data_IF_915493840446
#
_entry.id   IF_915493840446
#
_cell.length_a   1.000
_cell.length_b   1.000
_cell.length_c   1.000
_cell.angle_alpha   90.00
_cell.angle_beta   90.00
_cell.angle_gamma   90.00
#
_symmetry.space_group_name_H-M   'P 1'
#
loop_
_entity.id
_entity.type
_entity.pdbx_description
1 polymer ?
#
# COMPACT_ATOMS: atom_id res chain seq x y z
N UNK A 1 25.35 -10.68 -10.71
CA UNK A 1 24.34 -10.31 -10.10
C UNK A 1 23.43 -9.50 -10.62
N UNK A 2 22.28 -10.13 -10.22
CA UNK A 2 21.05 -9.66 -10.58
C UNK A 2 20.28 -8.25 -10.25
N UNK A 3 19.78 -7.50 -11.25
CA UNK A 3 19.61 -6.08 -10.28
C UNK A 3 18.41 -5.37 -11.32
N UNK A 4 17.31 -5.42 -10.52
CA UNK A 4 15.88 -4.81 -10.78
C UNK A 4 15.81 -3.38 -9.78
N UNK A 5 14.85 -2.46 -10.74
CA UNK A 5 14.42 -1.17 -9.93
C UNK A 5 13.01 -1.28 -9.81
N UNK A 6 12.66 -0.57 -8.93
CA UNK A 6 11.16 -0.31 -9.12
C UNK A 6 10.85 1.32 -7.90
N UNK A 7 9.67 2.04 -8.89
CA UNK A 7 9.60 2.99 -8.35
C UNK A 7 8.12 2.74 -8.07
N UNK A 8 8.01 3.19 -6.65
CA UNK A 8 6.50 3.68 -5.38
C UNK A 8 6.29 5.19 -5.60
N UNK A 9 5.22 5.98 -5.82
CA UNK A 9 4.96 7.22 -5.69
C UNK A 9 6.64 8.39 -5.76
N UNK A 10 7.30 7.94 -6.28
CA UNK A 10 8.72 8.79 -6.13
C UNK A 10 9.55 7.90 -5.74
N UNK A 11 9.81 7.08 -5.01
CA UNK A 11 10.79 6.30 -4.17
C UNK A 11 10.97 5.27 -4.62
N UNK A 12 12.43 4.84 -5.35
CA UNK A 12 12.65 3.79 -6.30
C UNK A 12 13.63 2.74 -5.37
N UNK A 13 13.08 1.93 -5.16
CA UNK A 13 13.69 0.16 -4.68
C UNK A 13 14.49 -0.33 -5.53
N UNK A 14 15.33 -0.70 -5.05
CA UNK A 14 16.79 -1.28 -5.87
C UNK A 14 17.04 -2.56 -5.36
N UNK A 15 16.65 -4.10 -5.97
CA UNK A 15 16.74 -5.22 -5.38
C UNK A 15 17.60 -6.12 -6.57
N UNK A 16 18.82 -6.33 -5.01
CA UNK A 16 20.11 -6.95 -5.98
C UNK A 16 20.01 -8.41 -5.65
N UNK A 17 20.80 -9.47 -5.98
CA UNK A 17 21.01 -10.96 -5.78
C UNK A 17 22.26 -11.65 -6.64
N UNK A 18 22.06 -12.57 -6.20
CA UNK A 18 23.25 -13.83 -6.76
C UNK A 18 22.47 -14.12 -7.83
N UNK A 19 20.90 -14.98 -7.42
CA UNK A 19 20.30 -15.85 -8.47
C UNK A 19 19.58 -14.73 -9.19
N UNK A 20 18.44 -15.45 -9.87
CA UNK A 20 17.54 -14.77 -10.71
C UNK A 20 15.98 -14.73 -10.01
N UNK A 21 15.37 -14.05 -10.23
CA UNK A 21 13.69 -14.27 -9.71
C UNK A 21 12.74 -14.04 -10.94
N UNK A 22 11.71 -14.20 -11.34
CA UNK A 22 10.80 -13.79 -11.94
C UNK A 22 10.09 -12.47 -11.66
N UNK A 23 10.14 -11.32 -12.67
CA UNK A 23 9.48 -10.29 -12.81
C UNK A 23 7.53 -10.26 -13.07
N UNK A 24 7.32 -10.14 -12.17
CA UNK A 24 5.98 -10.69 -11.85
C UNK A 24 4.92 -9.46 -12.70
N UNK A 25 3.72 -9.83 -13.78
CA UNK A 25 3.13 -8.58 -14.70
C UNK A 25 2.85 -7.55 -14.00
N UNK A 26 2.34 -8.01 -12.89
CA UNK A 26 2.01 -6.43 -11.88
C UNK A 26 3.50 -5.58 -11.83
N UNK A 27 4.18 -5.84 -11.03
CA UNK A 27 5.46 -5.21 -10.86
C UNK A 27 6.46 -4.86 -12.04
N UNK A 28 5.99 -5.41 -13.06
CA UNK A 28 7.01 -4.98 -14.18
C UNK A 28 6.28 -3.66 -14.44
N UNK A 29 5.13 -3.60 -14.31
CA UNK A 29 4.53 -2.11 -14.67
C UNK A 29 5.08 -1.01 -13.57
N UNK A 30 6.00 -1.42 -12.99
CA UNK A 30 6.71 -0.25 -11.52
C UNK A 30 8.01 -0.28 -12.33
N UNK A 31 8.91 -0.91 -12.72
CA UNK A 31 10.03 -0.63 -13.06
C UNK A 31 10.30 0.82 -13.61
N UNK A 32 11.77 1.42 -12.70
CA UNK A 32 12.10 2.34 -12.56
C UNK A 32 12.72 3.21 -14.21
N UNK A 33 12.36 4.21 -14.16
CA UNK A 33 12.96 4.93 -15.02
C UNK A 33 14.33 4.86 -15.74
N UNK A 34 15.13 4.85 -16.42
CA UNK A 34 16.64 4.91 -16.68
C UNK A 34 16.86 5.94 -16.13
N UNK A 35 18.08 6.07 -14.91
CA UNK A 35 18.41 7.09 -14.29
C UNK A 35 17.69 7.51 -12.95
N UNK A 36 17.01 6.75 -13.05
CA UNK A 36 16.22 6.60 -11.54
C UNK A 36 17.15 6.66 -10.32
N UNK A 37 17.08 7.49 -9.56
CA UNK A 37 17.81 7.48 -8.37
C UNK A 37 17.40 6.27 -7.43
N UNK A 38 18.22 5.28 -6.96
CA UNK A 38 17.68 4.07 -5.60
C UNK A 38 17.97 5.12 -4.68
N UNK A 39 16.36 4.61 -3.80
CA UNK A 39 16.23 5.23 -2.40
C UNK A 39 16.53 4.16 -1.23
N UNK A 40 16.59 2.95 -1.85
CA UNK A 40 16.86 2.41 -1.00
C UNK A 40 17.40 1.04 -1.73
N UNK A 41 17.98 -0.17 -0.99
CA UNK A 41 18.85 -0.97 -1.58
C UNK A 41 18.03 -2.31 -1.09
N UNK A 42 17.79 -3.65 -1.42
CA UNK A 42 17.09 -5.03 -0.93
C UNK A 42 18.05 -5.87 -1.36
N UNK A 43 19.01 -6.34 -0.93
CA UNK A 43 19.91 -7.32 -1.17
C UNK A 43 19.49 -8.70 -0.66
N UNK A 44 18.73 -9.61 -1.88
CA UNK A 44 18.31 -10.65 -1.66
C UNK A 44 19.71 -12.11 -1.48
N UNK A 45 19.76 -12.96 -0.22
CA UNK A 45 20.23 -13.80 0.25
C UNK A 45 19.57 -15.09 0.28
N UNK A 46 20.15 -16.14 0.45
CA UNK A 46 19.39 -17.78 1.31
C UNK A 46 20.44 -18.13 1.80
N UNK A 47 19.60 -18.55 3.13
CA UNK A 47 20.04 -19.25 4.41
C UNK A 47 19.07 -21.05 4.12
N UNK A 48 19.92 -22.10 4.80
CA UNK A 48 19.25 -23.35 5.07
C UNK A 48 18.26 -22.99 6.18
N UNK A 49 18.94 -22.16 7.06
CA UNK A 49 17.97 -22.34 8.49
C UNK A 49 17.91 -20.48 8.85
N UNK A 50 16.67 -20.12 9.53
CA UNK A 50 16.00 -19.28 10.07
C UNK A 50 17.20 -18.63 10.95
N UNK A 51 17.38 -17.43 11.40
CA UNK A 51 18.26 -17.16 12.51
C UNK A 51 17.36 -17.49 14.04
N UNK A 52 17.84 -17.32 14.85
CA UNK A 52 17.23 -17.30 16.25
C UNK A 52 16.30 -16.02 16.77
N UNK A 53 15.52 -16.01 17.20
CA UNK A 53 14.77 -15.09 17.78
C UNK A 53 15.02 -14.81 19.13
N UNK A 54 15.20 -13.13 19.23
CA UNK A 54 15.67 -13.41 20.65
C UNK A 54 14.31 -13.29 21.64
N UNK A 55 14.23 -13.72 22.95
CA UNK A 55 13.28 -13.21 23.24
C UNK A 55 12.35 -11.92 24.10
N UNK A 56 13.24 -11.01 23.37
CA UNK A 56 12.52 -9.39 23.53
C UNK A 56 11.84 -9.36 22.44
N UNK A 57 11.89 -10.20 21.12
CA UNK A 57 11.37 -9.85 19.80
C UNK A 57 9.13 -10.01 20.56
N UNK A 58 8.53 -9.13 19.80
CA UNK A 58 7.09 -9.28 19.50
C UNK A 58 6.88 -9.84 18.56
N UNK A 59 5.62 -10.91 19.06
CA UNK A 59 5.38 -12.28 17.63
C UNK A 59 3.98 -11.75 17.63
N UNK A 60 3.39 -11.81 16.57
CA UNK A 60 2.17 -12.03 16.21
C UNK A 60 2.17 -13.17 15.16
N UNK A 61 1.49 -14.46 15.59
CA UNK A 61 1.73 -15.13 14.32
C UNK A 61 2.86 -15.91 13.97
N UNK A 62 3.04 -16.30 12.65
CA UNK A 62 4.54 -16.30 11.83
C UNK A 62 5.08 -15.69 11.89
N UNK A 63 5.08 -14.02 12.65
CA UNK A 63 5.99 -13.14 12.18
C UNK A 63 6.28 -12.46 13.40
N UNK A 64 7.70 -12.46 13.72
CA UNK A 64 8.57 -11.86 15.07
C UNK A 64 9.38 -10.41 14.24
N UNK A 65 8.99 -9.57 15.27
CA UNK A 65 9.81 -8.05 15.02
C UNK A 65 10.49 -7.89 16.32
N UNK A 66 11.61 -7.32 15.97
CA UNK A 66 12.76 -6.61 17.03
C UNK A 66 13.50 -5.51 16.76
N UNK A 67 14.45 -4.87 17.87
CA UNK A 67 14.93 -4.16 17.23
C UNK A 67 16.90 -4.28 18.22
N UNK A 68 17.45 -4.51 17.16
CA UNK A 68 19.33 -4.46 17.53
C UNK A 68 20.17 -2.94 17.22
N UNK A 69 20.29 -2.36 18.39
CA UNK A 69 20.74 -0.97 17.63
C UNK A 69 19.91 -0.24 16.92
N UNK A 70 20.09 0.10 15.80
CA UNK A 70 19.39 0.96 14.96
C UNK A 70 18.74 -0.15 13.58
N UNK A 71 18.92 -1.33 13.69
CA UNK A 71 18.33 -2.34 12.49
C UNK A 71 17.25 -2.54 13.22
N UNK A 72 15.90 -3.20 12.48
CA UNK A 72 14.51 -3.34 12.67
C UNK A 72 15.03 -4.79 12.09
N UNK A 73 14.61 -5.96 12.75
CA UNK A 73 14.41 -7.25 12.18
C UNK A 73 13.28 -7.71 11.81
N UNK A 74 12.72 -8.21 10.95
CA UNK A 74 11.64 -9.33 10.86
C UNK A 74 11.67 -10.03 10.21
N UNK A 75 11.23 -11.42 10.97
CA UNK A 75 11.30 -12.78 10.76
C UNK A 75 9.78 -13.15 10.33
N UNK A 76 9.66 -14.12 9.18
CA UNK A 76 8.87 -14.67 8.91
C UNK A 76 9.03 -16.30 8.89
N UNK A 77 8.10 -17.40 9.73
CA UNK A 77 8.52 -18.24 9.64
C UNK A 77 7.25 -19.09 9.10
N UNK A 78 7.04 -19.81 7.89
CA UNK A 78 6.55 -20.70 7.76
C UNK A 78 6.19 -22.07 7.41
N UNK A 79 7.67 -22.95 7.96
CA UNK A 79 8.54 -23.98 7.69
C UNK A 79 9.97 -23.78 7.75
N UNK A 80 10.49 -25.04 8.00
CA UNK A 80 11.88 -25.19 8.24
C UNK A 80 13.01 -24.78 7.33
N UNK A 81 12.08 -24.12 6.25
CA UNK A 81 13.53 -24.20 4.88
C UNK A 81 12.38 -23.31 4.28
N UNK A 82 10.97 -22.84 4.76
CA UNK A 82 10.29 -21.62 4.00
C UNK A 82 10.11 -20.56 5.43
N UNK A 83 11.23 -19.46 5.36
CA UNK A 83 10.91 -18.60 6.00
C UNK A 83 11.58 -17.46 5.65
N UNK A 84 11.27 -15.94 5.73
CA UNK A 84 11.99 -14.73 5.12
C UNK A 84 12.63 -13.99 6.50
N UNK A 85 13.35 -13.60 6.44
CA UNK A 85 14.36 -12.48 7.47
C UNK A 85 14.93 -11.21 6.89
N UNK A 86 14.49 -10.14 7.13
CA UNK A 86 14.89 -8.68 6.83
C UNK A 86 15.72 -7.98 7.66
N UNK A 87 16.49 -8.05 7.81
CA UNK A 87 16.96 -6.40 8.41
C UNK A 87 17.26 -5.15 7.85
N UNK A 88 16.25 -4.55 8.41
CA UNK A 88 16.45 -3.28 7.69
C UNK A 88 17.04 -2.02 8.70
N UNK A 89 18.20 -1.22 7.80
CA UNK A 89 18.73 -0.15 8.40
C UNK A 89 18.22 1.17 7.23
N UNK A 90 18.60 2.04 7.67
CA UNK A 90 18.17 3.36 6.42
C UNK A 90 19.01 2.97 5.60
N UNK A 91 18.08 3.18 4.32
CA UNK A 91 18.30 3.05 3.29
C UNK A 91 18.77 1.59 2.52
N UNK A 92 18.61 0.93 3.03
CA UNK A 92 19.18 -0.91 3.11
C UNK A 92 18.01 -1.75 3.64
N UNK A 93 17.86 -2.78 3.45
CA UNK A 93 17.45 -3.76 4.19
C UNK A 93 18.30 -5.31 3.28
N UNK A 94 18.95 -5.93 4.30
CA UNK A 94 19.24 -7.29 3.81
C UNK A 94 18.04 -8.10 3.90
N UNK A 95 17.71 -8.71 2.74
CA UNK A 95 16.50 -10.17 3.13
C UNK A 95 17.35 -11.17 2.40
N UNK A 96 16.81 -12.49 3.69
CA UNK A 96 17.22 -13.52 3.47
C UNK A 96 15.96 -14.62 3.38
N UNK A 97 16.38 -15.09 2.85
CA UNK A 97 14.93 -16.58 2.23
C UNK A 97 15.39 -17.83 2.78
N UNK A 98 14.74 -18.16 3.25
CA UNK A 98 15.15 -20.31 3.41
C UNK A 98 15.01 -20.62 1.74
N UNK A 99 15.75 -21.67 1.63
CA UNK A 99 16.22 -22.51 0.27
C UNK A 99 15.01 -23.00 -0.32
N UNK A 100 14.08 -23.28 0.78
CA UNK A 100 12.87 -23.75 -0.03
C UNK A 100 11.95 -22.66 -1.24
N UNK A 101 12.54 -21.63 -0.86
CA UNK A 101 11.81 -20.40 -2.11
C UNK A 101 12.68 -19.88 -3.54
N UNK A 102 13.93 -20.84 -3.30
CA UNK A 102 15.00 -20.36 -4.36
C UNK A 102 14.55 -20.35 -5.64
N UNK A 103 13.99 -21.75 -6.05
CA UNK A 103 13.27 -21.76 -7.46
C UNK A 103 11.94 -21.75 -7.75
N UNK A 104 11.55 -21.20 -6.56
CA UNK A 104 10.07 -20.15 -7.06
C UNK A 104 9.73 -18.97 -6.51
N UNK A 105 10.97 -17.83 -6.92
CA UNK A 105 10.66 -16.55 -6.20
C UNK A 105 10.60 -15.69 -7.79
N UNK A 106 9.59 -14.48 -7.05
CA UNK A 106 9.41 -13.56 -7.97
C UNK A 106 9.14 -12.63 -7.44
N UNK A 107 9.85 -11.14 -7.80
CA UNK A 107 10.09 -9.83 -7.35
C UNK A 107 8.75 -9.19 -6.32
N UNK A 108 7.22 -9.51 -6.79
CA UNK A 108 6.66 -9.25 -5.95
C UNK A 108 7.17 -10.16 -4.29
N UNK A 109 6.56 -11.39 -4.42
CA UNK A 109 7.36 -12.04 -2.93
C UNK A 109 8.60 -11.02 -2.48
N UNK A 110 9.38 -10.89 -3.32
CA UNK A 110 10.85 -9.96 -2.48
C UNK A 110 10.43 -8.81 -1.83
N UNK A 111 9.64 -8.03 -2.64
CA UNK A 111 9.25 -6.82 -1.86
C UNK A 111 7.76 -6.98 -1.05
N UNK A 112 7.35 -7.90 -1.12
CA UNK A 112 6.20 -8.23 0.30
C UNK A 112 7.43 -8.71 1.77
N UNK A 113 8.21 -9.51 1.26
CA UNK A 113 8.91 -9.95 2.54
C UNK A 113 10.22 -9.09 3.10
N UNK A 114 10.50 -8.10 2.44
CA UNK A 114 11.15 -6.82 2.66
C UNK A 114 10.93 -5.62 3.26
N UNK A 115 9.31 -6.02 3.81
CA UNK A 115 8.69 -4.93 3.90
C UNK A 115 7.97 -3.68 3.38
N UNK A 116 7.96 -3.57 2.30
CA UNK A 116 7.79 -2.52 0.96
C UNK A 116 7.19 -1.81 1.86
N UNK A 117 5.98 -1.86 2.50
CA UNK A 117 4.91 -0.99 3.22
C UNK A 117 5.49 0.11 4.27
N UNK A 118 6.55 -0.57 4.80
CA UNK A 118 7.28 -0.55 6.16
C UNK A 118 7.99 0.65 5.77
N UNK A 119 8.97 0.33 4.57
CA UNK A 119 10.04 1.27 3.55
C UNK A 119 9.80 2.33 3.53
N UNK A 120 8.27 2.47 2.51
CA UNK A 120 7.76 3.32 2.15
C UNK A 120 7.16 4.24 2.90
N UNK A 121 6.53 4.09 3.93
CA UNK A 121 6.09 4.49 5.10
C UNK A 121 7.80 5.45 5.78
N UNK A 122 8.01 5.32 5.83
CA UNK A 122 9.79 5.68 6.17
C UNK A 122 9.87 7.45 5.10
N UNK A 123 9.56 7.01 4.18
CA UNK A 123 9.45 7.97 3.37
C UNK A 123 8.27 8.77 2.97
N UNK A 124 7.26 9.11 3.71
CA UNK A 124 6.64 9.52 4.03
C UNK A 124 5.00 8.87 3.51
N UNK A 125 4.83 8.02 3.05
CA UNK A 125 4.08 7.51 2.25
C UNK A 125 3.02 5.87 3.05
N UNK A 126 1.99 6.01 3.02
CA UNK A 126 0.88 4.99 3.23
C UNK A 126 0.37 4.36 2.46
N UNK A 127 -0.15 3.30 2.99
CA UNK A 127 -0.88 2.04 1.99
C UNK A 127 -2.62 2.53 2.15
N UNK A 128 -3.25 2.51 2.11
CA UNK A 128 -4.47 2.60 2.23
C UNK A 128 -5.08 1.61 1.43
N UNK A 129 -5.73 0.88 1.68
CA UNK A 129 -7.24 -0.43 1.58
C UNK A 129 -8.46 0.63 0.59
N UNK A 130 -8.31 0.85 -0.33
CA UNK A 130 -9.36 1.77 -1.62
C UNK A 130 -9.10 1.16 -2.93
N UNK A 131 -10.33 1.90 -3.67
CA UNK A 131 -10.04 1.74 -4.87
C UNK A 131 -9.82 2.86 -5.47
N UNK A 132 -9.23 3.12 -6.38
CA UNK A 132 -8.47 4.55 -6.85
C UNK A 132 -9.17 4.86 -8.29
N UNK A 133 -10.22 5.74 -8.51
CA UNK A 133 -10.42 6.09 -9.17
C UNK A 133 -9.99 7.46 -9.96
N UNK A 134 -9.57 7.85 -11.25
CA UNK A 134 -9.27 8.28 -11.85
C UNK A 134 -10.47 9.57 -12.68
N UNK A 135 -11.24 9.76 -12.66
CA UNK A 135 -11.77 10.92 -13.16
C UNK A 135 -10.74 11.59 -14.76
N UNK A 136 -12.09 12.39 -15.47
CA UNK A 136 -11.10 12.85 -16.51
C UNK A 136 -9.98 14.82 -16.06
N UNK A 137 -10.99 14.90 -14.80
CA UNK A 137 -10.52 16.02 -14.70
C UNK A 137 -8.97 15.77 -13.95
N UNK A 138 -8.54 14.58 -13.74
CA UNK A 138 -7.09 14.32 -13.25
C UNK A 138 -7.09 14.44 -11.94
N UNK A 139 -8.25 14.03 -10.92
CA UNK A 139 -8.17 14.38 -9.42
C UNK A 139 -8.63 13.46 -8.99
N UNK A 140 -7.82 12.30 -8.31
CA UNK A 140 -7.95 11.02 -7.72
C UNK A 140 -9.07 10.84 -6.61
N UNK A 141 -10.04 9.92 -7.02
CA UNK A 141 -11.37 9.35 -5.87
C UNK A 141 -10.59 8.33 -4.96
N UNK A 142 -10.84 8.84 -3.65
CA UNK A 142 -10.42 6.73 -3.08
C UNK A 142 -11.47 6.46 -2.47
N UNK A 143 -12.24 5.23 -2.57
CA UNK A 143 -13.32 5.03 -2.09
C UNK A 143 -12.36 3.82 -1.05
N UNK A 144 -12.49 4.01 0.03
CA UNK A 144 -12.22 3.16 1.40
C UNK A 144 -13.38 2.99 2.46
N UNK A 145 -12.93 1.69 3.04
CA UNK A 145 -13.50 1.61 4.15
C UNK A 145 -13.52 -0.48 4.62
N UNK A 146 -14.20 -0.71 4.74
CA UNK A 146 -14.29 -2.43 5.22
C UNK A 146 -14.37 -3.36 4.10
N UNK A 147 -13.80 -4.62 4.12
CA UNK A 147 -13.79 -5.23 3.18
C UNK A 147 -15.58 -5.71 2.52
N UNK A 148 -15.47 -6.20 1.39
CA UNK A 148 -17.00 -6.70 1.23
C UNK A 148 -18.35 -5.21 1.12
N UNK A 149 -17.48 -4.25 1.23
CA UNK A 149 -18.35 -2.76 1.34
C UNK A 149 -19.01 -1.69 0.46
N UNK A 150 -18.17 -2.84 -1.09
CA UNK A 150 -18.59 -1.60 -2.32
C UNK A 150 -17.54 -0.67 -2.79
N UNK A 151 -16.19 -0.81 -2.31
CA UNK A 151 -15.20 -0.16 -2.92
C UNK A 151 -14.98 -0.18 -4.44
N UNK A 152 -14.89 -1.56 -4.95
CA UNK A 152 -14.78 -2.22 -6.49
C UNK A 152 -16.15 -1.80 -7.20
N UNK A 153 -17.10 -2.04 -6.43
CA UNK A 153 -18.60 -1.58 -6.95
C UNK A 153 -18.61 0.23 -7.12
N UNK A 154 -18.23 0.71 -6.23
CA UNK A 154 -18.10 2.56 -6.74
C UNK A 154 -17.12 2.42 -8.01
N UNK A 155 -16.32 1.75 -7.77
CA UNK A 155 -15.54 2.28 -8.85
C UNK A 155 -15.95 1.66 -10.44
N UNK A 156 -16.64 0.95 -10.16
CA UNK A 156 -16.77 0.28 -11.60
C UNK A 156 -18.26 1.24 -12.08
N UNK A 157 -18.57 1.54 -10.85
CA UNK A 157 -20.12 2.31 -11.43
C UNK A 157 -19.40 3.74 -11.47
N UNK A 158 -18.48 4.48 -11.06
CA UNK A 158 -17.48 5.91 -11.59
C UNK A 158 -16.75 5.66 -13.08
N UNK A 159 -16.56 4.09 -13.13
CA UNK A 159 -16.56 4.18 -14.85
C UNK A 159 -17.12 3.83 -15.80
N UNK A 160 -18.47 3.84 -15.32
CA UNK A 160 -19.44 3.73 -15.92
C UNK A 160 -20.07 4.76 -16.33
N UNK A 161 -20.35 5.89 -15.95
CA UNK A 161 -21.26 6.72 -15.75
C UNK A 161 -20.36 8.28 -15.15
N UNK A 162 -19.52 8.31 -14.75
CA UNK A 162 -18.64 9.59 -14.92
C UNK A 162 -17.18 9.34 -15.53
N UNK A 163 -16.83 8.31 -16.54
CA UNK A 163 -15.92 8.19 -17.40
C UNK A 163 -14.71 8.14 -16.83
N UNK A 164 -14.81 7.74 -15.51
CA UNK A 164 -13.29 7.62 -14.97
C UNK A 164 -12.60 5.98 -15.26
N UNK A 165 -10.85 6.23 -15.05
CA UNK A 165 -10.37 4.91 -15.37
C UNK A 165 -9.86 4.63 -13.67
N UNK A 166 -10.42 3.41 -13.87
CA UNK A 166 -9.81 2.24 -12.23
C UNK A 166 -8.26 2.22 -12.53
N UNK A 167 -7.75 2.84 -11.19
CA UNK A 167 -6.19 2.48 -11.23
C UNK A 167 -5.66 1.64 -10.65
N UNK A 168 -6.43 1.47 -9.78
CA UNK A 168 -6.19 0.38 -8.48
C UNK A 168 -7.44 -0.29 -7.71
N UNK A 169 -8.05 -0.95 -7.95
CA UNK A 169 -9.00 -2.03 -7.27
C UNK A 169 -8.90 -2.42 -5.67
N UNK A 170 -7.96 -2.30 -4.85
CA UNK A 170 -7.71 -2.69 -3.50
C UNK A 170 -6.75 -1.97 -2.90
N UNK A 171 -5.75 -1.32 -3.48
CA UNK A 171 -4.80 -0.98 -2.93
C UNK A 171 -4.08 0.96 -3.25
N UNK A 172 -4.24 1.73 -2.61
CA UNK A 172 -3.75 3.27 -3.00
C UNK A 172 -2.61 3.63 -1.94
N UNK A 173 -1.34 3.99 -2.52
CA UNK A 173 -0.41 4.29 -2.27
C UNK A 173 -0.65 5.83 -2.15
N UNK A 174 -0.58 6.59 -0.79
CA UNK A 174 -0.22 7.87 -0.66
C UNK A 174 0.85 8.49 -0.48
N UNK A 175 0.87 9.26 -1.17
CA UNK A 175 2.33 10.22 -0.32
C UNK A 175 1.64 11.28 0.20
N UNK A 176 2.01 11.58 1.64
CA UNK A 176 1.48 12.80 2.59
C UNK A 176 1.54 14.00 2.54
N UNK A 177 3.18 14.14 2.14
CA UNK A 177 3.52 15.78 2.07
C UNK A 177 2.99 16.58 0.78
N UNK A 178 2.60 15.89 -0.20
CA UNK A 178 1.64 16.68 -1.68
C UNK A 178 0.10 16.18 -1.88
N UNK A 179 -0.08 15.08 -0.69
CA UNK A 179 -1.07 14.83 -1.53
C UNK A 179 -1.96 13.61 -2.40
N UNK A 180 -0.88 13.26 -2.76
CA UNK A 180 -0.27 12.78 -4.47
C UNK A 180 -0.73 10.76 -4.03
N UNK A 181 -2.01 10.55 -4.80
CA UNK A 181 -2.56 9.46 -4.91
C UNK A 181 -1.84 8.18 -6.08
N UNK A 182 -0.87 7.02 -5.58
CA UNK A 182 0.10 6.24 -6.93
C UNK A 182 -1.01 5.13 -6.67
N UNK A 183 -1.05 4.38 -7.96
CA UNK A 183 -0.98 2.67 -8.02
C UNK A 183 0.09 2.25 -7.21
N UNK A 184 0.04 0.96 -7.30
CA UNK A 184 0.83 -0.17 -6.75
C UNK A 184 0.47 -1.34 -7.00
N UNK A 185 1.35 -2.62 -7.10
CA UNK A 185 1.31 -3.73 -7.87
C UNK A 185 0.28 -4.40 -7.36
N UNK A 186 -0.36 -4.17 -5.86
CA UNK A 186 -1.07 -4.70 -5.23
C UNK A 186 -2.90 -4.71 -5.80
N UNK A 187 -3.42 -5.56 -6.72
CA UNK A 187 -4.96 -5.53 -6.85
C UNK A 187 -6.33 -5.97 -6.52
N UNK A 188 -5.82 -6.91 -5.84
CA UNK A 188 -6.94 -7.69 -5.05
C UNK A 188 -7.01 -8.86 -6.07
N UNK A 189 -8.96 -8.73 -5.68
CA UNK A 189 -9.40 -9.57 -6.76
C UNK A 189 -9.61 -9.34 -8.19
N UNK A 190 -9.67 -7.68 -8.07
CA UNK A 190 -10.05 -6.76 -9.57
C UNK A 190 -8.96 -7.29 -10.46
N UNK A 191 -7.76 -7.72 -10.32
CA UNK A 191 -6.66 -7.91 -11.07
C UNK A 191 -6.11 -6.24 -11.79
N UNK A 192 -7.29 -5.58 -11.22
CA UNK A 192 -6.50 -4.36 -11.92
C UNK A 192 -5.42 -3.27 -10.90
N UNK A 193 -4.20 -2.84 -11.37
CA UNK A 193 -3.16 -2.27 -11.03
C UNK A 193 -2.30 -1.74 -12.46
N UNK A 194 -2.72 0.04 -12.38
CA UNK A 194 -2.13 1.08 -12.99
C UNK A 194 -0.53 1.33 -12.37
N UNK A 195 0.16 1.93 -13.27
CA UNK A 195 1.24 2.95 -12.75
C UNK A 195 1.16 4.51 -13.12
N UNK A 196 -0.01 4.84 -12.34
CA UNK A 196 -0.24 6.14 -12.55
C UNK A 196 -0.28 7.07 -11.12
N UNK A 197 -0.35 8.54 -11.02
CA UNK A 197 -0.88 8.86 -10.38
C UNK A 197 -1.09 10.54 -10.32
N UNK A 198 -2.08 10.95 -9.52
CA UNK A 198 -2.48 12.03 -9.31
C UNK A 198 -2.84 12.94 -8.25
N UNK A 199 -2.87 13.98 -7.60
CA UNK A 199 -3.69 14.80 -6.89
C UNK A 199 -4.65 14.31 -6.29
N UNK A 200 -4.68 14.27 -4.84
CA UNK A 200 -6.05 13.24 -4.23
C UNK A 200 -6.85 14.86 -4.45
N UNK A 201 -7.97 14.36 -4.49
CA UNK A 201 -9.74 15.06 -4.72
C UNK A 201 -10.22 14.85 -3.35
N UNK A 202 -10.82 13.54 -3.06
CA UNK A 202 -11.33 13.05 -1.85
C UNK A 202 -10.96 11.62 -1.44
N UNK A 203 -10.95 11.37 -0.13
CA UNK A 203 -11.17 9.66 0.32
C UNK A 203 -12.69 9.82 0.49
N UNK A 204 -13.13 8.79 0.32
CA UNK A 204 -14.20 8.64 0.42
C UNK A 204 -15.37 7.41 1.20
N UNK A 205 -15.08 7.47 2.02
CA UNK A 205 -15.79 6.54 3.46
C UNK A 205 -17.05 5.93 2.78
N UNK A 206 -17.10 4.29 2.61
CA UNK A 206 -18.36 3.82 2.30
C UNK A 206 -19.15 3.25 3.46
N UNK A 207 -20.10 3.57 3.17
CA UNK A 207 -21.38 2.99 4.26
C UNK A 207 -22.57 2.15 3.09
N UNK A 208 -23.19 0.71 3.13
CA UNK A 208 -24.34 0.75 2.41
C UNK A 208 -25.35 0.95 2.74
N UNK A 209 -26.48 1.57 2.74
CA UNK A 209 -27.75 2.24 3.09
C UNK A 209 -28.75 2.35 1.83
N UNK A 210 -30.14 2.87 2.18
CA UNK A 210 -31.11 2.18 1.12
C UNK A 210 -31.34 3.85 0.58
N UNK A 211 -30.66 4.65 1.42
CA UNK A 211 -30.87 5.98 0.71
C UNK A 211 -29.52 6.46 0.31
N UNK A 212 -28.94 7.47 -0.41
CA UNK A 212 -27.88 8.21 -1.04
C UNK A 212 -27.70 9.39 -0.28
N UNK A 213 -26.92 9.47 0.60
CA UNK A 213 -26.92 10.53 1.73
C UNK A 213 -25.03 10.89 1.75
N UNK A 214 -24.62 12.24 1.57
CA UNK A 214 -23.23 12.23 1.84
C UNK A 214 -23.21 13.77 2.60
N UNK A 215 -21.78 13.36 3.26
CA UNK A 215 -21.47 14.88 4.40
C UNK A 215 -20.28 14.59 4.25
N UNK A 216 -19.52 15.69 4.96
CA UNK A 216 -18.09 15.63 5.46
C UNK A 216 -17.74 15.06 6.84
N UNK A 217 -16.86 14.59 6.63
CA UNK A 217 -16.58 13.04 7.77
C UNK A 217 -15.49 14.11 8.74
N UNK A 218 -16.13 13.97 9.75
CA UNK A 218 -15.16 14.96 11.39
C UNK A 218 -14.15 14.47 11.30
N UNK A 219 -13.58 15.13 11.63
CA UNK A 219 -11.88 15.03 12.09
C UNK A 219 -11.52 13.52 12.49
N UNK A 220 -11.72 13.36 14.03
CA UNK A 220 -11.97 12.29 14.68
C UNK A 220 -12.47 10.86 13.91
N UNK A 221 -13.53 10.94 13.38
CA UNK A 221 -14.20 10.08 12.27
C UNK A 221 -13.03 9.66 10.90
N UNK A 222 -12.93 10.87 10.01
CA UNK A 222 -11.78 10.36 9.04
C UNK A 222 -10.48 10.28 9.74
N UNK A 223 -10.15 10.37 10.93
CA UNK A 223 -8.75 9.56 11.32
C UNK A 223 -8.82 8.10 11.55
N UNK A 224 -9.92 7.85 12.63
CA UNK A 224 -10.09 6.39 13.09
C UNK A 224 -10.74 5.24 11.76
N UNK A 225 -11.47 5.59 10.54
CA UNK A 225 -11.53 5.16 9.50
C UNK A 225 -10.51 5.09 8.44
N UNK A 226 -9.96 5.80 8.76
CA UNK A 226 -8.83 5.79 7.85
C UNK A 226 -7.59 4.82 8.08
N UNK A 227 -6.90 5.57 9.15
CA UNK A 227 -5.95 4.38 10.50
C UNK A 227 -6.47 2.86 10.22
N UNK A 228 -7.87 2.52 10.50
CA UNK A 228 -8.01 1.36 10.29
C UNK A 228 -7.96 0.57 8.90
N UNK A 229 -8.17 1.61 7.74
CA UNK A 229 -7.78 0.92 6.46
C UNK A 229 -6.01 0.62 5.95
N UNK A 230 -5.76 1.33 6.95
CA UNK A 230 -4.12 1.57 6.46
C UNK A 230 -3.20 -0.07 6.44
N UNK A 231 -2.30 -0.29 5.94
CA UNK A 231 -1.35 -1.68 5.72
C UNK A 231 -0.56 -1.13 6.93
N UNK A 232 -0.12 -1.56 8.57
CA UNK A 232 1.23 -1.86 8.93
C UNK A 232 0.83 -2.75 9.88
N UNK A 233 1.75 -2.70 10.38
CA UNK A 233 2.25 -4.24 11.84
C UNK A 233 1.56 -3.31 13.33
N UNK A 234 -0.14 -3.34 13.14
CA UNK A 234 -0.89 -2.65 14.38
C UNK A 234 0.05 -3.31 15.67
N UNK A 235 0.67 -4.38 15.55
CA UNK A 235 0.70 -5.13 17.11
C UNK A 235 2.40 -4.34 17.51
N UNK A 236 2.63 -3.91 16.61
CA UNK A 236 4.77 -3.33 16.72
C UNK A 236 4.09 -1.74 16.98
N UNK A 237 4.45 -1.42 18.48
CA UNK A 237 4.32 0.05 18.63
C UNK A 237 5.17 1.22 17.74
N UNK A 238 6.00 1.04 17.71
CA UNK A 238 7.08 1.84 16.57
C UNK A 238 5.83 1.88 15.39
N UNK A 239 5.69 0.70 14.89
CA UNK A 239 4.98 1.10 13.55
C UNK A 239 3.36 1.95 13.68
N UNK A 240 2.76 1.00 14.73
CA UNK A 240 1.59 2.29 14.97
C UNK A 240 1.55 3.27 15.25
N UNK A 241 2.89 3.72 16.20
CA UNK A 241 2.90 5.56 16.55
C UNK A 241 3.44 6.51 14.72
N UNK A 242 4.36 5.68 14.02
CA UNK A 242 4.51 6.20 12.75
C UNK A 242 3.46 6.49 12.03
N UNK A 243 2.39 5.19 12.04
CA UNK A 243 1.40 5.46 10.98
C UNK A 243 0.45 6.26 11.34
N UNK A 244 0.04 6.20 12.75
CA UNK A 244 -0.84 7.26 13.77
C UNK A 244 -0.35 8.80 12.99
N UNK A 245 0.80 9.07 13.14
CA UNK A 245 1.37 10.63 12.76
C UNK A 245 1.02 10.85 11.16
N UNK A 246 1.56 10.04 10.01
CA UNK A 246 1.46 9.53 9.04
C UNK A 246 0.13 10.05 8.68
N UNK A 247 -0.94 9.54 9.13
CA UNK A 247 -2.60 9.47 8.76
C UNK A 247 -3.27 10.62 9.94
N UNK A 248 -2.94 11.02 10.68
CA UNK A 248 -3.27 12.13 11.43
C UNK A 248 -2.76 13.78 10.61
N UNK A 249 -1.41 13.85 9.70
CA UNK A 249 -1.17 14.71 8.61
C UNK A 249 -2.14 15.00 7.53
N UNK A 250 -2.42 13.67 6.75
CA UNK A 250 -3.12 13.16 6.40
C UNK A 250 -4.47 13.78 5.98
N UNK A 251 -4.94 12.90 7.03
CA UNK A 251 -6.60 14.00 7.44
C UNK A 251 -6.91 15.03 8.01
N UNK A 252 -5.83 16.03 8.37
CA UNK A 252 -6.01 17.07 8.64
C UNK A 252 -5.96 17.87 7.28
N UNK A 253 -5.52 17.69 6.20
CA UNK A 253 -5.15 18.26 4.55
C UNK A 253 -5.88 17.86 3.68
N UNK A 254 -6.80 16.82 4.01
CA UNK A 254 -7.34 15.86 2.94
C UNK A 254 -8.82 16.24 3.28
N UNK A 255 -9.47 16.72 1.81
CA UNK A 255 -11.07 15.65 2.00
C UNK A 255 -11.61 14.89 2.35
N UNK A 256 -11.90 14.59 3.35
CA UNK A 256 -12.98 13.14 3.47
C UNK A 256 -14.36 13.55 3.87
N UNK A 257 -15.00 12.47 3.30
CA UNK A 257 -16.19 12.30 2.84
C UNK A 257 -16.90 10.71 3.30
N UNK A 258 -17.78 11.11 3.79
CA UNK A 258 -18.86 9.57 4.00
C UNK A 258 -19.87 9.81 3.45
N UNK A 259 -20.37 8.68 2.29
CA UNK A 259 -21.25 8.31 0.90
C UNK A 259 -21.52 6.93 1.66
N UNK A 260 -23.27 7.25 2.11
CA UNK A 260 -23.77 6.54 2.57
C UNK A 260 -24.90 5.83 1.07
N UNK A 261 -24.55 4.99 0.67
CA UNK A 261 -25.69 4.73 -0.38
C UNK A 261 -25.98 3.47 -1.10
N UNK A 262 -26.90 3.45 -2.28
CA UNK A 262 -26.92 2.42 -2.80
C UNK A 262 -25.81 1.91 -4.05
N UNK A 263 -25.70 0.73 -4.72
CA UNK A 263 -24.87 1.07 -5.68
C UNK A 263 -25.56 1.24 -7.17
N UNK A 264 -25.71 2.90 -7.40
CA UNK A 264 -26.40 3.10 -8.64
C UNK A 264 -25.98 4.44 -9.03
N UNK A 265 -26.55 5.11 -10.17
CA UNK A 265 -25.97 5.86 -10.69
C UNK A 265 -26.04 7.45 -9.76
N UNK A 266 -26.90 7.71 -8.85
CA UNK A 266 -27.40 8.80 -8.37
C UNK A 266 -26.19 8.49 -6.83
N UNK A 267 -26.22 7.80 -6.77
CA UNK A 267 -24.48 7.83 -5.51
C UNK A 267 -23.85 8.57 -6.29
N UNK A 268 -22.85 7.99 -7.88
CA UNK A 268 -22.10 8.42 -8.49
C UNK A 268 -22.32 10.52 -8.44
N UNK A 269 -23.71 10.10 -9.36
CA UNK A 269 -24.06 12.03 -9.71
C UNK A 269 -23.77 12.55 -8.15
N UNK A 270 -24.89 12.36 -6.80
CA UNK A 270 -24.22 13.09 -6.08
C UNK A 270 -23.08 13.13 -5.63
N UNK A 271 -21.98 12.38 -5.63
CA UNK A 271 -20.52 12.53 -5.19
C UNK A 271 -19.85 13.39 -5.73
N UNK A 272 -20.23 13.21 -7.86
CA UNK A 272 -19.85 14.14 -8.36
C UNK A 272 -19.89 15.71 -8.49
N UNK A 273 -21.23 15.83 -8.19
CA UNK A 273 -21.65 17.17 -7.93
C UNK A 273 -21.09 17.77 -6.90
N UNK A 274 -21.10 17.32 -5.75
CA UNK A 274 -19.95 17.72 -4.50
C UNK A 274 -18.56 18.18 -4.83
N UNK A 275 -18.03 16.93 -5.62
CA UNK A 275 -16.36 17.29 -5.50
C UNK A 275 -15.78 17.87 -6.99
N UNK A 276 -16.98 17.85 -7.71
CA UNK A 276 -16.61 18.77 -9.29
C UNK A 276 -17.83 19.86 -9.86
N UNK A 277 -19.07 19.72 -9.35
CA UNK A 277 -19.86 20.54 -9.40
C UNK A 277 -20.10 21.76 -8.89
N UNK A 278 -19.21 22.45 -8.80
CA UNK A 278 -18.89 24.06 -8.46
C UNK A 278 -18.42 25.08 -9.62
#
# INVERSE_FOLDING_TARGET
MNTERFTFGGVTLEVRGQDTWTVSKASARFHAEDGAETNHVISVEYSPTPPPVPDHAVKNGPVSRWREGEALHTLRVYGAAQFSYAVRTQGQTRLVFGEGYRSTMYSQAILESADMFDILAGYGQLVLHSSYVLPPNGKAVLFSGPSGIGKSTQAALWQQYAGADVINGDRTLIRTDDLTANGVFYSGTSGICKNASAPIRAIVLLDKADENTLRRAGAKEAFAAVLSQCSYYQWDAESAIHMTDLVAGLVQRADVYRLSCRADEEAVRLLQNELFGG
#
